data_IF_601381071905
#
_entry.id   IF_601381071905
#
_cell.length_a   1.000
_cell.length_b   1.000
_cell.length_c   1.000
_cell.angle_alpha   90.00
_cell.angle_beta   90.00
_cell.angle_gamma   90.00
#
_symmetry.space_group_name_H-M   'P 1'
#
loop_
_entity.id
_entity.type
_entity.pdbx_description
1 polymer ?
#
# COMPACT_ATOMS: atom_id res chain seq x y z
N UNK A 1 -8.32 39.36 -5.13
CA UNK A 1 -9.86 38.35 -5.40
C UNK A 1 -8.81 37.30 -5.49
N UNK A 2 -9.15 36.47 -4.74
CA UNK A 2 -7.53 35.23 -5.09
C UNK A 2 -8.63 34.00 -6.00
N UNK A 3 -8.07 34.06 -7.35
CA UNK A 3 -9.44 33.24 -8.03
C UNK A 3 -8.83 31.76 -7.56
N UNK A 4 -9.99 30.82 -6.76
CA UNK A 4 -9.72 29.36 -6.54
C UNK A 4 -9.81 28.55 -7.66
N UNK A 5 -8.80 28.26 -8.30
CA UNK A 5 -8.32 27.29 -9.52
C UNK A 5 -9.33 26.16 -9.15
N UNK A 6 -10.14 25.80 -9.26
CA UNK A 6 -10.92 24.43 -8.84
C UNK A 6 -10.63 23.57 -9.25
N UNK A 7 -10.35 22.54 -8.35
CA UNK A 7 -9.47 21.43 -8.86
C UNK A 7 -10.44 20.74 -10.05
N UNK A 8 -9.90 20.11 -11.60
CA UNK A 8 -10.94 19.42 -12.00
C UNK A 8 -11.73 18.47 -11.82
N UNK A 9 -13.02 18.00 -11.55
CA UNK A 9 -13.36 16.74 -11.12
C UNK A 9 -12.87 15.54 -11.64
N UNK A 10 -12.25 14.79 -10.82
CA UNK A 10 -11.89 13.63 -11.47
C UNK A 10 -12.98 12.94 -11.65
N UNK A 11 -12.21 12.54 -13.22
CA UNK A 11 -13.31 11.98 -14.43
C UNK A 11 -13.56 10.48 -14.43
N UNK A 12 -12.57 9.93 -13.46
CA UNK A 12 -12.20 8.34 -13.00
C UNK A 12 -11.21 8.04 -13.66
N UNK A 13 -11.16 6.52 -13.84
CA UNK A 13 -10.14 5.69 -14.54
C UNK A 13 -10.27 6.10 -16.23
N UNK A 14 -9.32 6.19 -17.15
CA UNK A 14 -9.91 6.34 -18.22
C UNK A 14 -9.42 5.28 -19.06
N UNK A 15 -9.52 4.94 -20.61
CA UNK A 15 -8.91 4.16 -21.20
C UNK A 15 -8.42 2.63 -20.72
N UNK A 16 -9.24 2.41 -19.52
CA UNK A 16 -8.72 0.86 -19.32
C UNK A 16 -7.81 1.11 -18.53
N UNK A 17 -7.77 1.85 -18.01
CA UNK A 17 -6.03 2.34 -17.25
C UNK A 17 -6.98 2.43 -15.78
N UNK A 18 -6.25 1.80 -14.61
CA UNK A 18 -6.27 1.89 -13.25
C UNK A 18 -5.70 1.73 -12.58
N UNK A 19 -4.56 3.13 -11.87
CA UNK A 19 -3.74 3.61 -11.42
C UNK A 19 -3.41 3.54 -9.90
N UNK A 20 -4.80 3.76 -9.46
CA UNK A 20 -4.94 3.71 -8.08
C UNK A 20 -5.70 2.95 -7.08
N UNK A 21 -5.90 2.19 -6.06
CA UNK A 21 -7.15 1.31 -5.90
C UNK A 21 -8.46 1.33 -5.99
N UNK A 22 -9.05 3.16 -5.92
CA UNK A 22 -9.91 3.67 -6.43
C UNK A 22 -10.60 4.09 -7.72
N UNK A 23 -9.48 3.51 -8.61
CA UNK A 23 -9.26 3.92 -10.36
C UNK A 23 -8.45 5.53 -9.95
N UNK A 24 -8.77 6.40 -9.20
CA UNK A 24 -8.85 7.76 -9.44
C UNK A 24 -8.37 8.16 -8.04
N UNK A 25 -7.25 9.14 -7.76
CA UNK A 25 -7.70 9.87 -6.40
C UNK A 25 -8.61 10.38 -5.63
N UNK A 26 -9.74 10.46 -5.87
CA UNK A 26 -10.87 10.61 -5.53
C UNK A 26 -11.68 9.15 -5.39
N UNK A 27 -11.06 8.43 -5.47
CA UNK A 27 -11.98 6.97 -5.10
C UNK A 27 -13.06 6.63 -6.10
N UNK A 28 -13.19 7.60 -6.73
CA UNK A 28 -14.78 7.41 -7.69
C UNK A 28 -15.38 5.56 -7.61
N UNK A 29 -13.73 4.70 -8.12
CA UNK A 29 -14.43 3.41 -8.59
C UNK A 29 -15.04 3.12 -9.89
N UNK A 30 -14.88 3.86 -10.57
CA UNK A 30 -15.74 4.71 -12.05
C UNK A 30 -14.80 4.45 -13.54
N UNK A 31 -15.18 3.26 -14.24
CA UNK A 31 -14.53 4.12 -15.73
C UNK A 31 -15.47 4.03 -16.59
N UNK A 32 -15.20 4.78 -17.38
CA UNK A 32 -16.44 5.30 -18.36
C UNK A 32 -15.82 3.84 -19.52
N UNK A 33 -16.38 2.88 -19.09
CA UNK A 33 -16.21 1.32 -20.39
C UNK A 33 -17.59 1.05 -20.78
N UNK A 34 -18.08 0.91 -21.71
CA UNK A 34 -19.29 0.50 -22.58
C UNK A 34 -19.10 -0.69 -23.07
N UNK A 35 -18.20 -1.41 -23.64
CA UNK A 35 -17.90 -2.53 -23.94
C UNK A 35 -19.03 -3.66 -23.14
N UNK A 36 -19.34 -3.59 -22.28
CA UNK A 36 -19.96 -4.00 -21.60
C UNK A 36 -21.17 -3.96 -21.09
N UNK A 37 -22.34 -4.74 -21.91
CA UNK A 37 -23.62 -4.05 -21.40
C UNK A 37 -24.62 -5.33 -21.36
N UNK A 38 -25.86 -4.66 -20.92
CA UNK A 38 -27.23 -6.20 -20.88
C UNK A 38 -27.61 -6.83 -21.91
N UNK A 39 -27.18 -6.25 -23.26
CA UNK A 39 -26.94 -7.57 -24.19
C UNK A 39 -25.53 -8.09 -24.51
N UNK A 40 -24.64 -7.97 -24.12
CA UNK A 40 -23.56 -9.42 -24.05
C UNK A 40 -23.15 -9.55 -22.72
N UNK A 41 -23.48 -9.53 -21.60
CA UNK A 41 -23.03 -9.33 -20.55
C UNK A 41 -23.22 -11.05 -20.31
N UNK A 42 -24.16 -11.79 -20.87
CA UNK A 42 -24.11 -13.22 -20.63
C UNK A 42 -22.95 -14.35 -21.59
N UNK A 43 -22.38 -13.22 -22.51
CA UNK A 43 -21.82 -13.88 -23.20
C UNK A 43 -20.23 -13.96 -22.53
N UNK A 44 -19.99 -13.36 -21.11
CA UNK A 44 -18.81 -13.15 -20.79
C UNK A 44 -18.13 -14.69 -20.76
N UNK A 45 -16.89 -15.05 -20.97
CA UNK A 45 -16.20 -15.67 -20.73
C UNK A 45 -14.55 -15.56 -20.01
N UNK A 46 -14.03 -16.67 -18.91
CA UNK A 46 -13.14 -16.22 -18.67
C UNK A 46 -11.91 -16.16 -19.38
N UNK A 47 -11.12 -15.27 -20.08
CA UNK A 47 -9.88 -14.85 -20.56
C UNK A 47 -8.95 -15.93 -20.20
N UNK A 48 -8.42 -15.61 -18.60
CA UNK A 48 -7.50 -16.31 -18.21
C UNK A 48 -7.55 -16.44 -17.08
N UNK A 49 -6.94 -17.10 -16.17
CA UNK A 49 -6.50 -17.29 -14.73
C UNK A 49 -5.49 -17.33 -14.56
N UNK A 50 -5.08 -16.68 -13.43
CA UNK A 50 -3.45 -16.55 -12.95
C UNK A 50 -3.39 -17.59 -11.64
N UNK A 51 -2.88 -18.09 -11.00
CA UNK A 51 -2.76 -19.23 -10.01
C UNK A 51 -2.01 -18.23 -9.09
N UNK A 52 -2.39 -18.24 -7.84
CA UNK A 52 -1.35 -17.64 -6.74
C UNK A 52 -1.08 -18.45 -5.47
N UNK A 53 -1.28 -19.81 -5.93
CA UNK A 53 -1.01 -20.99 -4.67
C UNK A 53 0.30 -20.87 -4.74
N UNK A 54 1.48 -20.58 -5.43
CA UNK A 54 2.82 -20.77 -5.60
C UNK A 54 3.66 -19.53 -4.84
N UNK A 55 3.00 -18.79 -4.60
CA UNK A 55 3.41 -16.96 -4.03
C UNK A 55 3.83 -17.10 -2.60
N UNK A 56 4.09 -18.16 -1.58
CA UNK A 56 3.81 -17.86 -0.57
C UNK A 56 4.54 -19.83 -0.10
N UNK A 57 4.75 -20.29 1.23
CA UNK A 57 4.78 -21.26 1.93
C UNK A 57 3.94 -21.83 1.56
N UNK A 58 2.62 -21.26 1.90
CA UNK A 58 0.75 -21.79 1.97
C UNK A 58 -0.25 -21.02 0.95
N UNK A 59 -0.92 -21.93 0.39
CA UNK A 59 -1.87 -21.15 0.29
C UNK A 59 -2.72 -19.80 0.20
N UNK A 60 -2.61 -18.83 -0.25
CA UNK A 60 -3.60 -17.94 0.35
C UNK A 60 -5.27 -18.06 0.47
N UNK A 61 -5.98 -17.67 1.49
CA UNK A 61 -7.11 -18.41 1.91
C UNK A 61 -8.29 -16.86 1.64
N UNK A 62 -7.81 -15.69 1.40
CA UNK A 62 -8.46 -14.64 1.50
C UNK A 62 -7.19 -13.26 0.59
N UNK A 63 -7.59 -13.65 -0.83
CA UNK A 63 -7.02 -12.75 -1.54
C UNK A 63 -8.14 -11.31 -1.44
N UNK A 64 -7.55 -10.23 -1.09
CA UNK A 64 -8.24 -8.88 -1.10
C UNK A 64 -7.33 -8.03 -2.56
N UNK A 65 -6.93 -8.19 -2.91
CA UNK A 65 -6.06 -7.20 -3.45
C UNK A 65 -6.75 -6.92 -4.74
N UNK A 66 -6.58 -5.16 -4.66
CA UNK A 66 -7.50 -4.52 -6.22
C UNK A 66 -6.57 -4.81 -7.28
N UNK A 67 -6.00 -5.25 -8.47
CA UNK A 67 -4.98 -5.07 -9.70
C UNK A 67 -4.85 -3.42 -10.23
N UNK A 68 -3.72 -3.12 -10.44
CA UNK A 68 -3.82 -2.08 -11.43
C UNK A 68 -3.38 -2.56 -12.92
N UNK A 69 -4.19 -1.59 -13.77
CA UNK A 69 -4.15 -1.26 -14.90
C UNK A 69 -3.52 -0.14 -15.44
N UNK A 70 -1.99 -1.01 -16.02
CA UNK A 70 -1.25 0.48 -15.89
C UNK A 70 -0.49 0.33 -17.63
N UNK A 71 -0.94 0.88 -19.29
CA UNK A 71 -0.17 0.49 -20.07
C UNK A 71 0.13 -0.96 -20.70
N UNK A 72 -1.34 -1.69 -20.56
CA UNK A 72 -1.57 -3.47 -20.99
C UNK A 72 -0.52 -4.40 -19.83
N UNK A 73 -0.18 -3.48 -18.66
CA UNK A 73 0.11 -4.29 -17.65
C UNK A 73 -0.86 -4.64 -16.73
N UNK A 74 -1.22 -5.57 -16.18
CA UNK A 74 -1.75 -5.86 -14.78
C UNK A 74 -0.87 -5.79 -13.62
N UNK A 75 -0.87 -5.14 -12.76
CA UNK A 75 -0.18 -5.05 -11.13
C UNK A 75 -0.96 -5.91 -10.09
N UNK A 76 -0.52 -6.97 -9.46
CA UNK A 76 -1.36 -6.93 -8.55
C UNK A 76 -0.62 -7.53 -7.11
N UNK A 77 -0.50 -7.69 -5.95
CA UNK A 77 -0.28 -8.63 -4.90
C UNK A 77 -1.06 -10.06 -4.83
N UNK A 78 -0.51 -11.15 -4.16
CA UNK A 78 -0.76 -12.37 -4.50
C UNK A 78 0.06 -12.99 -3.09
N UNK A 79 -0.45 -14.05 -2.39
CA UNK A 79 0.30 -15.46 -1.60
C UNK A 79 0.35 -15.11 0.03
N UNK A 80 0.81 -15.51 0.69
CA UNK A 80 1.12 -15.55 1.81
C UNK A 80 2.12 -14.49 2.53
N UNK A 81 3.16 -14.14 1.22
CA UNK A 81 3.88 -13.16 1.53
C UNK A 81 4.11 -11.89 0.47
N UNK A 82 2.83 -11.62 0.44
CA UNK A 82 2.64 -10.62 -0.41
C UNK A 82 3.55 -10.17 -1.44
N UNK A 83 3.42 -11.38 -2.14
CA UNK A 83 4.57 -11.32 -3.93
C UNK A 83 3.63 -10.09 -4.45
N UNK A 84 4.64 -9.61 -5.27
CA UNK A 84 4.12 -8.26 -6.43
C UNK A 84 4.08 -9.30 -7.65
N UNK A 85 3.21 -9.05 -8.54
CA UNK A 85 3.03 -9.72 -10.06
C UNK A 85 2.99 -8.81 -11.10
N UNK A 86 3.50 -9.00 -12.11
CA UNK A 86 2.86 -8.11 -13.03
C UNK A 86 3.05 -9.42 -14.59
N UNK A 87 1.51 -8.72 -15.21
CA UNK A 87 0.55 -9.89 -15.61
C UNK A 87 1.03 -9.05 -16.98
N UNK A 88 1.19 -9.55 -18.59
CA UNK A 88 0.36 -9.30 -19.29
C UNK A 88 -1.05 -8.95 -19.35
N UNK A 89 -1.91 -7.82 -19.60
CA UNK A 89 -3.39 -8.18 -19.49
C UNK A 89 -4.16 -8.85 -20.42
N UNK A 90 -3.98 -8.69 -21.51
CA UNK A 90 -4.32 -9.59 -22.54
C UNK A 90 -4.24 -11.27 -22.42
N UNK A 91 -3.32 -11.75 -22.07
CA UNK A 91 -3.22 -13.08 -22.10
C UNK A 91 -2.70 -13.68 -20.80
N UNK A 92 -2.35 -12.86 -19.56
CA UNK A 92 -2.42 -13.68 -18.12
C UNK A 92 -0.83 -14.12 -17.66
N UNK A 93 -0.21 -13.49 -19.17
CA UNK A 93 1.42 -14.26 -19.28
C UNK A 93 2.18 -13.53 -18.33
N UNK A 94 2.75 -14.42 -17.08
CA UNK A 94 3.54 -13.86 -16.07
C UNK A 94 4.76 -13.24 -16.54
N UNK A 95 5.37 -11.61 -16.61
CA UNK A 95 5.99 -10.93 -16.90
C UNK A 95 7.27 -10.66 -15.53
N UNK A 96 7.05 -10.69 -14.93
CA UNK A 96 7.74 -10.84 -13.64
C UNK A 96 7.10 -10.93 -11.99
N UNK A 97 8.17 -11.30 -11.30
CA UNK A 97 6.88 -11.95 -9.82
C UNK A 97 8.45 -11.20 -8.80
N UNK A 98 8.18 -10.72 -7.90
CA UNK A 98 8.83 -9.69 -6.84
C UNK A 98 8.28 -10.35 -5.50
N UNK A 99 9.05 -11.01 -4.59
CA UNK A 99 8.63 -11.39 -3.04
C UNK A 99 9.75 -11.44 -2.34
N UNK A 100 9.12 -10.99 -0.87
CA UNK A 100 10.31 -10.42 -0.03
C UNK A 100 10.06 -12.03 1.22
N UNK A 101 11.21 -12.36 1.36
CA UNK A 101 11.16 -13.48 2.66
C UNK A 101 11.63 -12.90 3.76
N UNK A 102 10.76 -12.60 5.02
CA UNK A 102 11.39 -11.54 6.21
C UNK A 102 10.91 -12.18 7.07
N UNK A 103 11.27 -13.61 7.35
CA UNK A 103 11.33 -14.82 8.30
C UNK A 103 10.62 -14.56 9.67
N UNK A 104 10.90 -14.09 10.49
CA UNK A 104 10.50 -14.00 12.02
C UNK A 104 9.60 -12.76 11.94
N UNK A 105 9.92 -11.75 11.34
CA UNK A 105 9.44 -10.13 11.14
C UNK A 105 8.18 -10.13 10.43
N UNK A 106 8.53 -10.89 8.93
CA UNK A 106 6.82 -11.18 8.27
C UNK A 106 6.52 -12.11 9.05
N UNK A 107 6.46 -13.01 10.13
CA UNK A 107 5.44 -13.92 10.73
C UNK A 107 5.13 -13.32 12.18
N UNK A 108 5.74 -12.13 12.38
CA UNK A 108 5.10 -11.53 13.30
C UNK A 108 4.19 -10.52 13.16
N UNK A 109 3.85 -10.19 11.60
CA UNK A 109 2.85 -8.99 11.46
C UNK A 109 1.52 -9.37 11.15
N UNK A 110 1.04 -8.18 11.97
CA UNK A 110 -0.65 -8.08 12.44
C UNK A 110 -1.50 -8.37 10.98
N UNK A 111 -0.50 -8.13 9.87
CA UNK A 111 -1.52 -7.73 8.16
C UNK A 111 -0.61 -8.71 7.50
N UNK A 112 -1.04 -10.19 7.23
CA UNK A 112 -0.23 -10.88 6.46
C UNK A 112 -1.18 -10.87 4.94
N UNK A 113 -0.36 -12.36 4.17
CA UNK A 113 -1.33 -11.99 3.07
C UNK A 113 -1.33 -11.13 1.89
N UNK A 114 -2.30 -11.30 0.99
CA UNK A 114 -1.85 -10.13 0.12
C UNK A 114 -1.94 -8.61 0.10
N UNK A 115 -2.73 -8.28 1.53
CA UNK A 115 -3.09 -6.94 1.46
C UNK A 115 -4.28 -6.71 0.29
N UNK A 116 -4.19 -5.10 0.16
CA UNK A 116 -5.41 -4.19 -0.87
C UNK A 116 -4.42 -4.25 -2.20
N UNK A 117 -3.60 -4.30 -2.23
CA UNK A 117 -3.13 -3.98 -3.23
C UNK A 117 -1.56 -2.93 -3.50
N UNK A 118 -1.04 -1.91 -4.47
CA UNK A 118 0.18 -1.56 -4.83
C UNK A 118 -0.30 -0.17 -5.29
N UNK A 119 0.38 0.98 -4.83
CA UNK A 119 0.29 2.48 -5.53
C UNK A 119 1.45 1.99 -6.79
N UNK A 120 0.98 3.47 -7.73
CA UNK A 120 1.71 3.11 -9.12
C UNK A 120 2.53 4.35 -8.69
N UNK A 121 3.24 4.82 -9.58
CA UNK A 121 4.37 6.49 -9.94
C UNK A 121 4.81 5.96 -10.83
N UNK A 122 4.96 7.24 -11.86
CA UNK A 122 5.78 7.42 -13.28
C UNK A 122 5.68 9.38 -12.90
N UNK A 123 6.91 9.87 -13.73
CA UNK A 123 7.27 10.72 -14.25
C UNK A 123 7.20 11.07 -15.54
N UNK A 124 7.12 9.95 -16.54
CA UNK A 124 7.28 10.22 -17.90
C UNK A 124 8.18 9.68 -18.02
N UNK A 125 9.81 8.93 -17.37
CA UNK A 125 10.81 8.41 -17.40
C UNK A 125 10.70 7.43 -17.04
N UNK A 126 10.67 7.54 -15.60
CA UNK A 126 10.91 6.13 -14.67
C UNK A 126 9.16 5.75 -14.37
N UNK A 127 9.24 4.93 -14.11
CA UNK A 127 8.00 3.91 -13.65
C UNK A 127 8.24 2.81 -12.63
N UNK A 128 7.53 3.28 -11.02
CA UNK A 128 7.66 2.36 -10.02
C UNK A 128 6.20 1.89 -9.71
N UNK A 129 6.39 0.57 -9.05
CA UNK A 129 5.36 0.08 -8.29
C UNK A 129 5.82 0.32 -6.93
N UNK A 130 5.14 0.75 -6.11
CA UNK A 130 4.80 0.73 -4.35
C UNK A 130 4.28 -0.32 -3.85
N UNK A 131 4.66 -0.54 -2.33
CA UNK A 131 4.05 -1.62 -2.00
C UNK A 131 4.48 -1.53 -0.43
N UNK A 132 3.82 -1.79 0.69
CA UNK A 132 4.21 -2.24 1.92
C UNK A 132 4.53 -3.86 2.35
N UNK A 133 5.32 -4.40 2.89
CA UNK A 133 5.36 -5.60 2.80
C UNK A 133 4.53 -5.95 4.04
N UNK A 134 4.61 -7.59 4.95
CA UNK A 134 3.71 -8.27 5.70
C UNK A 134 4.72 -7.48 7.01
N UNK A 135 5.74 -7.38 6.82
CA UNK A 135 6.84 -6.83 7.74
C UNK A 135 7.01 -5.48 7.73
N UNK A 136 6.43 -4.88 7.37
CA UNK A 136 6.52 -3.33 7.63
C UNK A 136 7.35 -2.73 6.84
N UNK A 137 8.19 -2.82 5.51
CA UNK A 137 9.04 -2.30 4.49
C UNK A 137 7.85 -1.82 3.47
N UNK A 138 8.34 -0.37 3.13
CA UNK A 138 7.84 0.25 2.13
C UNK A 138 9.17 0.25 0.89
N UNK A 139 7.81 -0.16 -0.52
CA UNK A 139 9.33 -1.38 -1.43
C UNK A 139 8.58 -0.28 -2.37
N UNK A 140 10.45 0.01 -2.73
CA UNK A 140 10.42 0.26 -4.72
C UNK A 140 10.49 -0.26 -5.87
N UNK A 141 9.52 -1.02 -6.56
CA UNK A 141 10.04 -1.78 -7.87
C UNK A 141 9.86 -0.83 -9.11
N UNK A 142 10.99 -1.22 -10.07
CA UNK A 142 11.10 -0.70 -11.33
C UNK A 142 9.62 -1.32 -12.11
N UNK A 143 8.56 -0.67 -12.38
CA UNK A 143 7.36 -1.34 -12.94
C UNK A 143 7.97 -2.35 -14.21
N UNK A 144 8.51 -1.90 -15.33
CA UNK A 144 8.86 -2.82 -15.97
C UNK A 144 9.50 -4.51 -15.48
N UNK A 145 10.81 -3.95 -14.74
CA UNK A 145 11.57 -5.56 -14.40
C UNK A 145 11.16 -6.24 -13.11
N UNK A 146 10.45 -5.45 -12.27
CA UNK A 146 9.81 -6.25 -11.11
C UNK A 146 11.18 -5.64 -9.91
N UNK A 147 12.77 -5.30 -10.27
CA UNK A 147 13.71 -5.76 -9.32
C UNK A 147 13.30 -4.14 -8.88
N UNK A 148 13.65 -4.49 -7.50
CA UNK A 148 13.94 -2.79 -6.13
C UNK A 148 15.04 -1.74 -6.64
N UNK A 149 14.26 -0.86 -6.55
CA UNK A 149 15.05 0.86 -6.88
C UNK A 149 16.17 1.15 -6.34
N UNK A 150 17.48 1.21 -6.86
CA UNK A 150 18.71 0.93 -5.84
C UNK A 150 18.59 2.25 -5.04
N UNK A 151 18.11 3.14 -5.67
CA UNK A 151 18.33 4.91 -5.21
C UNK A 151 17.08 5.16 -4.05
N UNK A 152 16.43 4.16 -4.08
CA UNK A 152 15.13 4.54 -3.04
C UNK A 152 15.63 3.40 -1.56
N UNK A 153 15.51 4.37 -0.63
CA UNK A 153 16.11 4.13 0.88
C UNK A 153 16.97 3.06 0.83
N UNK A 154 17.13 2.12 1.08
CA UNK A 154 18.49 1.13 1.60
C UNK A 154 17.58 -0.02 0.56
N UNK A 155 18.98 0.26 -0.42
CA UNK A 155 18.40 -1.28 -1.54
C UNK A 155 17.28 -1.04 -2.31
N UNK A 156 16.45 -0.20 -2.33
CA UNK A 156 14.84 -0.52 -2.71
C UNK A 156 13.67 -0.28 -1.92
N UNK A 157 14.43 -0.39 -0.53
CA UNK A 157 13.41 -0.46 0.80
C UNK A 157 13.63 0.80 1.63
N UNK A 158 12.51 1.65 1.98
CA UNK A 158 12.46 1.80 3.40
C UNK A 158 11.83 1.07 4.57
N UNK A 159 12.56 0.76 6.03
CA UNK A 159 12.05 -0.02 7.05
C UNK A 159 11.21 1.12 7.78
N UNK A 160 9.91 0.96 7.84
CA UNK A 160 8.66 1.61 8.15
C UNK A 160 8.76 1.05 9.76
N UNK A 161 9.44 0.63 10.58
CA UNK A 161 9.26 -0.14 12.28
C UNK A 161 10.49 1.14 12.61
N UNK A 162 11.23 1.76 11.54
CA UNK A 162 12.32 2.97 12.30
C UNK A 162 11.19 4.17 11.78
N UNK A 163 11.88 5.96 12.29
CA UNK A 163 11.48 6.70 12.90
C UNK A 163 10.08 6.79 12.82
N UNK A 164 9.67 6.19 14.12
CA UNK A 164 8.33 6.09 15.23
C UNK A 164 9.29 6.89 15.97
N UNK A 165 8.11 7.52 16.84
CA UNK A 165 8.76 8.28 18.69
C UNK A 165 9.05 7.25 20.06
N UNK A 166 8.84 6.22 19.17
CA UNK A 166 9.18 4.83 19.96
C UNK A 166 9.72 4.03 19.39
N UNK A 167 10.48 3.51 20.21
CA UNK A 167 11.67 2.45 19.82
C UNK A 167 11.08 1.01 19.85
N UNK A 168 11.01 0.43 18.77
CA UNK A 168 10.39 -0.33 18.40
C UNK A 168 11.16 -2.04 18.02
N UNK A 169 11.05 -2.81 18.70
CA UNK A 169 11.69 -4.33 18.54
C UNK A 169 11.22 -4.76 16.80
N UNK A 170 12.41 -4.30 16.20
CA UNK A 170 12.47 -4.13 14.08
C UNK A 170 11.90 -5.95 13.96
N UNK A 171 11.99 -6.53 14.51
CA UNK A 171 11.72 -8.48 14.45
C UNK A 171 9.98 -8.68 14.59
N UNK A 172 9.72 -8.33 15.80
CA UNK A 172 9.10 -8.39 17.16
C UNK A 172 7.58 -7.56 16.78
N UNK A 173 7.87 -6.47 16.78
CA UNK A 173 6.58 -5.34 16.98
C UNK A 173 5.71 -5.41 16.01
N UNK A 174 4.83 -5.08 16.60
CA UNK A 174 2.78 -5.98 15.92
C UNK A 174 2.65 -4.55 15.02
N UNK A 175 2.94 -3.84 14.00
CA UNK A 175 3.07 -3.16 13.37
C UNK A 175 2.45 -3.34 12.17
N UNK A 176 2.24 -3.12 11.41
CA UNK A 176 1.88 -3.53 9.55
C UNK A 176 0.94 -2.27 8.88
N UNK A 177 0.60 -2.69 7.17
CA UNK A 177 -0.34 -2.16 6.61
C UNK A 177 -0.57 -3.30 5.98
N UNK A 178 -2.42 -2.84 5.93
CA UNK A 178 -3.18 -3.41 4.52
C UNK A 178 -3.67 -2.77 3.90
N UNK A 179 -3.90 -1.85 3.78
CA UNK A 179 -4.34 -0.67 2.93
C UNK A 179 -3.21 -0.55 2.02
N UNK A 180 -3.60 0.16 0.81
CA UNK A 180 -2.94 -0.20 -0.37
C UNK A 180 -1.80 1.36 0.31
N UNK A 181 -0.44 1.64 -0.03
CA UNK A 181 0.40 3.20 0.42
C UNK A 181 -0.71 3.93 -1.00
N UNK A 182 -1.01 4.82 -0.85
CA UNK A 182 -1.22 5.92 -2.02
C UNK A 182 -0.15 7.52 -2.39
N UNK A 183 -0.18 7.47 -3.80
CA UNK A 183 0.58 8.42 -4.17
C UNK A 183 0.07 9.51 -4.68
N UNK A 184 0.50 10.46 -3.97
CA UNK A 184 0.14 11.76 -4.43
C UNK A 184 0.99 12.92 -5.16
N UNK A 185 1.30 13.70 -6.23
CA UNK A 185 2.70 13.71 -7.12
C UNK A 185 3.85 12.81 -6.40
N UNK A 186 4.62 13.46 -6.11
CA UNK A 186 6.15 12.71 -5.94
C UNK A 186 5.85 12.50 -4.11
N UNK A 187 4.67 12.34 -3.78
CA UNK A 187 4.76 11.56 -2.41
C UNK A 187 3.61 10.41 -2.17
N UNK A 188 4.77 9.22 -1.95
CA UNK A 188 3.59 8.11 -1.69
C UNK A 188 3.33 7.85 -0.23
N UNK A 189 2.43 8.06 0.39
CA UNK A 189 1.46 8.32 1.74
C UNK A 189 1.35 6.78 2.28
N UNK A 190 1.95 6.32 3.58
CA UNK A 190 1.85 5.32 4.06
C UNK A 190 1.40 5.07 5.74
N UNK A 191 -0.22 4.70 5.92
CA UNK A 191 -0.45 4.20 7.15
C UNK A 191 -0.05 3.31 7.87
N UNK A 192 -0.75 2.73 9.47
CA UNK A 192 -0.06 1.63 10.20
C UNK A 192 -1.38 1.07 10.81
N UNK A 193 -1.23 0.15 10.47
CA UNK A 193 -2.17 -1.44 11.14
C UNK A 193 -1.34 -1.96 12.44
N UNK A 194 -2.64 -2.04 12.95
CA UNK A 194 -2.14 -2.90 14.19
C UNK A 194 -2.99 -4.33 14.44
N UNK A 195 -1.93 -4.94 15.57
CA UNK A 195 -3.31 -6.21 15.73
C UNK A 195 -4.54 -5.83 16.41
N UNK A 196 -5.51 -5.98 15.50
CA UNK A 196 -7.18 -6.14 15.80
C UNK A 196 -7.80 -6.87 17.38
N UNK A 197 -8.07 -6.11 18.32
CA UNK A 197 -8.32 -6.95 19.40
C UNK A 197 -7.38 -7.23 20.00
N UNK A 198 -6.48 -6.78 20.55
CA UNK A 198 -4.89 -7.02 21.03
C UNK A 198 -4.77 -7.01 22.68
N UNK A 199 -4.97 -7.58 23.49
CA UNK A 199 -5.17 -7.56 24.84
C UNK A 199 -4.08 -8.06 25.56
N UNK A 200 -3.27 -7.46 26.70
CA UNK A 200 -3.92 -6.30 26.99
C UNK A 200 -3.85 -5.49 26.68
N UNK A 201 -4.94 -4.29 27.32
CA UNK A 201 -4.59 -3.13 25.77
C UNK A 201 -3.22 -2.57 27.23
N UNK A 202 -1.91 -1.81 26.24
CA UNK A 202 -0.90 -1.83 26.87
C UNK A 202 -0.37 -0.84 26.60
N UNK A 203 0.58 -0.43 27.81
CA UNK A 203 1.30 0.91 27.77
C UNK A 203 2.26 1.43 26.52
N UNK A 204 2.96 -0.47 26.07
CA UNK A 204 3.64 -0.44 25.19
C UNK A 204 2.75 -0.90 23.56
N UNK A 205 1.59 -0.46 23.26
CA UNK A 205 0.90 -0.26 22.14
C UNK A 205 1.78 0.26 21.29
N UNK A 206 2.00 0.23 20.14
CA UNK A 206 2.44 1.08 19.01
C UNK A 206 1.39 2.18 18.45
N UNK A 207 2.23 3.61 18.37
CA UNK A 207 1.38 4.26 18.42
C UNK A 207 0.78 4.56 16.76
N UNK A 208 -0.17 4.66 16.36
CA UNK A 208 -0.17 4.77 14.80
C UNK A 208 0.06 6.45 14.30
N UNK A 209 0.56 6.23 13.11
CA UNK A 209 1.14 7.67 12.26
C UNK A 209 0.62 7.31 10.96
N UNK A 210 0.45 8.29 10.07
CA UNK A 210 0.31 8.41 8.76
C UNK A 210 2.09 9.34 8.11
N UNK A 211 2.65 8.66 7.53
CA UNK A 211 3.63 9.60 6.96
C UNK A 211 3.75 9.48 5.41
N UNK A 212 4.56 10.38 4.94
CA UNK A 212 4.72 10.40 3.12
C UNK A 212 6.01 10.39 3.26
N UNK A 213 6.42 9.90 2.39
CA UNK A 213 7.56 9.50 1.85
C UNK A 213 8.02 10.04 0.59
N UNK A 214 9.05 11.00 0.00
CA UNK A 214 9.78 11.35 -1.09
C UNK A 214 9.77 9.62 -2.23
N UNK A 215 8.81 10.14 -3.02
CA UNK A 215 8.82 8.52 -4.19
C UNK A 215 9.76 7.98 -4.89
N UNK A 216 11.03 8.84 -4.92
CA UNK A 216 12.01 8.58 -5.41
C UNK A 216 13.51 7.71 -4.72
N UNK A 217 13.36 9.05 -3.64
CA UNK A 217 14.71 8.82 -2.72
C UNK A 217 14.21 7.62 -1.64
N UNK A 218 13.09 7.89 -1.20
CA UNK A 218 12.11 7.23 0.04
C UNK A 218 12.79 7.70 1.19
N UNK A 219 13.24 9.13 1.38
CA UNK A 219 13.44 10.40 2.65
C UNK A 219 12.23 10.41 3.23
N UNK A 220 11.61 10.22 4.35
CA UNK A 220 10.87 10.60 5.18
C UNK A 220 10.96 12.09 4.93
N UNK A 221 9.60 12.63 4.28
CA UNK A 221 8.94 13.93 4.22
C UNK A 221 8.30 14.73 5.38
N UNK A 222 7.37 14.03 5.90
CA UNK A 222 6.38 14.20 6.97
C UNK A 222 6.19 13.36 7.85
N UNK A 223 5.63 13.07 9.27
CA UNK A 223 4.50 12.35 9.89
C UNK A 223 3.83 13.29 10.61
N UNK A 224 2.57 12.71 10.30
CA UNK A 224 1.26 13.29 10.94
C UNK A 224 1.04 12.15 12.31
N UNK A 225 0.92 12.65 13.06
CA UNK A 225 0.48 11.63 14.69
C UNK A 225 -1.04 11.69 14.92
N UNK A 226 -1.28 10.13 14.63
CA UNK A 226 -2.68 10.32 15.50
C UNK A 226 -3.03 10.45 16.59
N UNK A 227 -2.12 10.08 17.68
CA UNK A 227 -2.12 10.39 18.65
C UNK A 227 -1.38 11.85 18.95
N UNK A 228 -1.80 12.98 19.31
CA UNK A 228 -0.58 14.43 19.42
C UNK A 228 -0.34 14.18 20.67
N UNK A 229 1.36 14.95 20.54
CA UNK A 229 2.38 14.81 21.47
C UNK A 229 2.36 15.76 22.21
N UNK A 230 3.17 16.21 23.55
CA UNK A 230 3.08 17.36 23.90
C UNK A 230 3.32 18.71 23.02
N UNK A 231 2.44 19.50 22.64
CA UNK A 231 2.87 21.02 22.28
C UNK A 231 2.36 20.69 20.71
N UNK A 232 1.88 19.61 20.30
CA UNK A 232 0.68 19.66 19.46
C UNK A 232 -0.82 19.44 19.75
N UNK A 233 -1.11 19.83 18.32
CA UNK A 233 -2.50 20.62 18.71
C UNK A 233 -3.85 19.42 19.45
N UNK A 234 -4.67 19.41 20.12
CA UNK A 234 -5.44 18.47 20.98
C UNK A 234 -4.74 18.05 21.86
N UNK A 235 -3.30 17.90 22.01
CA UNK A 235 -2.79 17.10 23.09
C UNK A 235 -3.19 17.31 24.47
N UNK A 236 -3.68 18.21 25.16
CA UNK A 236 -4.45 19.17 25.80
C UNK A 236 -5.90 18.96 26.51
N UNK A 237 -6.30 17.92 25.09
CA UNK A 237 -7.75 17.02 25.40
C UNK A 237 -7.59 15.84 25.84
N UNK A 238 -6.32 15.29 26.26
CA UNK A 238 -5.81 13.96 26.79
C UNK A 238 -5.84 14.16 28.40
N UNK A 239 -6.63 13.58 28.68
CA UNK A 239 -6.96 13.67 30.23
C UNK A 239 -5.91 12.99 30.65
N UNK A 240 -5.31 13.08 31.71
CA UNK A 240 -4.30 12.48 33.16
C UNK A 240 -3.36 11.40 31.99
N UNK A 241 -3.15 12.63 30.99
CA UNK A 241 -1.29 11.93 29.98
C UNK A 241 -1.78 10.77 29.53
N UNK A 242 -3.03 10.03 29.13
CA UNK A 242 -3.82 8.96 28.42
C UNK A 242 -2.85 8.92 27.12
N UNK A 243 -2.63 10.13 26.65
CA UNK A 243 -1.90 9.86 25.11
C UNK A 243 -0.41 9.54 25.07
N UNK A 244 0.71 9.67 26.49
CA UNK A 244 1.90 8.69 26.64
C UNK A 244 1.28 6.82 26.52
N UNK A 245 0.45 6.48 27.29
CA UNK A 245 0.22 5.25 26.75
C UNK A 245 -0.55 4.27 25.66
N UNK A 246 -1.19 5.93 25.22
CA UNK A 246 -2.39 5.22 24.62
C UNK A 246 -1.86 5.03 23.26
N UNK A 247 -2.26 3.99 22.51
CA UNK A 247 -1.63 3.50 21.28
C UNK A 247 -2.88 2.82 20.26
N UNK A 248 -2.25 2.17 18.87
CA UNK A 248 -3.30 1.35 18.02
C UNK A 248 -4.35 2.42 17.61
N UNK A 249 -4.26 3.60 17.01
CA UNK A 249 -5.04 3.74 16.08
C UNK A 249 -4.73 3.45 14.76
N UNK A 250 -5.54 2.79 14.48
CA UNK A 250 -5.06 2.25 12.60
C UNK A 250 -5.36 3.39 12.16
N UNK A 251 -4.84 3.45 10.75
CA UNK A 251 -5.28 4.82 9.48
C UNK A 251 -4.72 3.54 8.27
#
# INVERSE_FOLDING_TARGET
MATTAGVPAQSGARNGEWHTYGGDLGSTRYAPLDQINATNFSKLEVAWRFKTDNLGPAPEFNLQSTPLMVNGRLYSTGGTRRAVVSLDAATGELLWVHSENEGARGAAAPRQLSGRGLAYWSDGKEERILYVTPGYRLIALDAKTGSPVPGFGQNGAVDLKLGFDQDLDVTGAKVGLHATPVVARNVVIVGAAFETGANPKSRSNVKGAVRGFDVRTGTQLWLFRTIPQPGEVGNDTWERDSWAYTGNTGV
#
